data_IF_170776908542
#
_entry.id   IF_170776908542
#
_cell.length_a   1.000
_cell.length_b   1.000
_cell.length_c   1.000
_cell.angle_alpha   90.00
_cell.angle_beta   90.00
_cell.angle_gamma   90.00
#
_symmetry.space_group_name_H-M   'P 1'
#
loop_
_entity.id
_entity.type
_entity.pdbx_description
1 polymer ?
#
# COMPACT_ATOMS: atom_id res chain seq x y z
N UNK A 1 -11.11 -3.69 -26.84
CA UNK A 1 -10.79 -2.12 -26.89
C UNK A 1 -10.10 -1.86 -25.69
N UNK A 2 -8.76 -1.46 -25.42
CA UNK A 2 -8.25 -1.59 -24.92
C UNK A 2 -7.89 0.10 -24.43
N UNK A 3 -8.21 -0.14 -22.66
CA UNK A 3 -8.45 1.60 -22.15
C UNK A 3 -7.46 2.36 -21.89
N UNK A 4 -7.07 3.46 -23.04
CA UNK A 4 -5.75 4.12 -22.93
C UNK A 4 -5.66 4.93 -21.87
N UNK A 5 -4.77 5.35 -21.54
CA UNK A 5 -3.96 6.17 -20.31
C UNK A 5 -4.32 7.70 -21.04
N UNK A 6 -5.44 8.20 -20.94
CA UNK A 6 -5.39 10.08 -21.60
C UNK A 6 -4.91 10.80 -20.17
N UNK A 7 -3.93 11.83 -21.00
CA UNK A 7 -3.81 12.86 -20.60
C UNK A 7 -4.71 13.91 -19.06
N UNK A 8 -3.87 13.90 -17.95
CA UNK A 8 -4.85 14.46 -16.93
C UNK A 8 -5.83 13.53 -15.99
N UNK A 9 -5.36 12.06 -16.92
CA UNK A 9 -6.00 11.19 -15.81
C UNK A 9 -4.89 10.89 -14.66
N UNK A 10 -5.66 10.90 -13.46
CA UNK A 10 -4.73 10.49 -12.05
C UNK A 10 -4.84 9.11 -11.36
N UNK A 11 -3.42 8.79 -11.33
CA UNK A 11 -3.09 7.48 -11.31
C UNK A 11 -2.96 7.39 -9.81
N UNK A 12 -3.01 6.13 -8.91
CA UNK A 12 -1.83 5.46 -7.98
C UNK A 12 -1.14 5.35 -7.98
N UNK A 13 -0.16 5.15 -7.82
CA UNK A 13 1.71 4.67 -7.41
C UNK A 13 1.61 4.05 -6.19
N UNK A 14 1.74 2.36 -6.05
CA UNK A 14 2.34 1.97 -4.94
C UNK A 14 3.72 1.31 -5.14
N UNK A 15 4.22 0.70 -3.84
CA UNK A 15 5.21 -0.06 -3.47
C UNK A 15 5.09 -1.70 -3.61
N UNK A 16 5.53 -2.40 -3.94
CA UNK A 16 4.64 -3.83 -3.77
C UNK A 16 6.12 -4.37 -3.16
N UNK A 17 5.71 -5.45 -2.08
CA UNK A 17 7.29 -6.34 -1.34
C UNK A 17 6.79 -7.49 -1.54
N UNK A 18 7.10 -8.49 -1.88
CA UNK A 18 6.88 -9.31 -1.93
C UNK A 18 7.52 -10.44 -0.62
N UNK A 19 6.60 -11.36 -0.22
CA UNK A 19 6.77 -12.45 1.05
C UNK A 19 6.15 -13.03 0.93
N UNK A 20 6.35 -14.28 2.09
CA UNK A 20 6.13 -15.57 2.37
C UNK A 20 4.67 -15.60 1.89
N UNK A 21 3.70 -14.98 2.66
CA UNK A 21 2.52 -14.81 2.66
C UNK A 21 1.51 -14.35 1.58
N UNK A 22 2.41 -13.51 0.37
CA UNK A 22 2.21 -12.85 -0.89
C UNK A 22 2.66 -11.40 -0.67
N UNK A 23 2.23 -10.50 -1.61
CA UNK A 23 2.54 -9.61 -1.95
C UNK A 23 1.68 -8.28 -1.05
N UNK A 24 2.70 -7.41 -0.54
CA UNK A 24 2.12 -6.09 0.36
C UNK A 24 2.12 -4.95 -0.07
N UNK A 25 1.24 -4.24 -0.41
CA UNK A 25 1.09 -3.14 -1.35
C UNK A 25 0.63 -1.82 -0.48
N UNK A 26 2.08 -1.22 -0.55
CA UNK A 26 1.82 0.27 0.07
C UNK A 26 1.92 1.16 -0.95
N UNK A 27 0.80 2.32 -0.41
CA UNK A 27 0.73 3.59 -0.47
C UNK A 27 1.86 4.50 -0.97
N UNK A 28 2.15 4.84 -2.24
CA UNK A 28 3.60 5.31 -2.23
C UNK A 28 3.76 6.58 -3.03
N UNK A 29 2.74 7.04 -3.48
CA UNK A 29 2.31 8.34 -4.20
C UNK A 29 1.49 8.42 -5.02
N UNK A 30 0.98 9.45 -6.23
CA UNK A 30 0.29 9.89 -6.96
C UNK A 30 0.85 9.89 -8.45
N UNK A 31 0.02 9.78 -9.39
CA UNK A 31 0.83 10.06 -10.91
C UNK A 31 -0.16 10.76 -11.62
N UNK A 32 0.43 10.94 -12.76
CA UNK A 32 -0.43 11.58 -13.73
C UNK A 32 -0.03 12.15 -15.05
N UNK A 33 -1.11 11.49 -15.96
CA UNK A 33 -0.45 11.20 -17.62
C UNK A 33 -0.43 12.63 -18.10
N UNK A 34 0.80 12.92 -18.77
CA UNK A 34 1.43 14.04 -19.32
C UNK A 34 0.04 14.73 -20.40
N UNK A 35 0.79 15.72 -21.50
CA UNK A 35 0.32 15.57 -22.86
C UNK A 35 0.53 14.99 -23.74
N UNK A 36 1.75 14.54 -23.33
CA UNK A 36 2.87 13.71 -24.51
C UNK A 36 2.66 12.38 -24.03
N UNK A 37 1.83 11.83 -23.33
CA UNK A 37 1.40 10.42 -22.71
C UNK A 37 2.50 10.05 -21.61
N UNK A 38 3.94 10.80 -21.31
CA UNK A 38 4.60 10.56 -20.82
C UNK A 38 4.19 10.57 -19.38
N UNK A 39 4.45 9.97 -18.08
CA UNK A 39 3.83 9.75 -16.38
C UNK A 39 4.74 10.65 -16.00
N UNK A 40 4.83 11.24 -15.14
CA UNK A 40 5.09 12.33 -13.92
C UNK A 40 4.33 11.30 -12.62
N UNK A 41 5.42 10.79 -11.62
CA UNK A 41 5.19 9.64 -10.17
C UNK A 41 5.72 11.04 -9.67
N UNK A 42 4.57 11.34 -8.52
CA UNK A 42 4.82 11.83 -7.26
C UNK A 42 4.91 11.05 -6.05
N UNK A 43 6.21 10.75 -5.28
CA UNK A 43 6.42 9.71 -4.29
C UNK A 43 6.40 10.21 -3.04
N UNK A 44 5.65 10.04 -2.27
CA UNK A 44 5.61 10.42 -0.43
C UNK A 44 6.86 9.48 0.15
N UNK A 45 7.22 8.30 -0.39
CA UNK A 45 8.11 7.67 0.68
C UNK A 45 9.14 6.96 -0.67
N UNK A 46 10.52 6.38 -0.65
CA UNK A 46 11.17 5.98 -1.32
C UNK A 46 10.74 4.34 -1.25
N UNK A 47 11.03 3.25 -2.60
CA UNK A 47 10.51 2.00 -2.70
C UNK A 47 11.94 1.93 -2.25
N UNK A 48 12.15 0.66 -1.44
CA UNK A 48 13.17 -0.11 -0.86
C UNK A 48 14.26 -1.23 -1.63
N UNK A 49 12.69 -1.45 -2.13
CA UNK A 49 12.85 -2.86 -3.31
C UNK A 49 12.62 -2.23 -4.53
N UNK A 50 12.84 -0.92 -5.23
CA UNK A 50 13.02 -0.57 -6.55
C UNK A 50 11.60 -1.05 -7.33
N UNK A 51 10.87 -1.83 -7.12
CA UNK A 51 9.36 -1.87 -7.67
C UNK A 51 8.40 -0.94 -7.08
N UNK A 52 7.97 -0.24 -8.13
CA UNK A 52 6.40 0.67 -8.18
C UNK A 52 5.60 -0.18 -9.14
N UNK A 53 4.45 0.08 -8.74
CA UNK A 53 3.44 -0.65 -9.65
C UNK A 53 2.42 1.00 -9.64
N UNK A 54 1.98 1.83 -10.92
CA UNK A 54 0.96 2.46 -11.31
C UNK A 54 -0.41 1.90 -11.60
N UNK A 55 -1.19 2.21 -11.29
CA UNK A 55 -2.47 1.84 -11.94
C UNK A 55 -3.84 3.02 -11.69
N UNK A 56 -4.57 2.71 -12.37
CA UNK A 56 -5.65 3.78 -12.30
C UNK A 56 -6.42 3.91 -10.94
N UNK A 57 -6.53 5.12 -10.37
CA UNK A 57 -7.20 6.04 -8.66
C UNK A 57 -8.80 5.17 -8.88
N UNK A 58 -8.79 3.95 -8.14
CA UNK A 58 -10.20 3.75 -8.18
C UNK A 58 -11.37 4.79 -7.44
N UNK A 59 -12.85 5.15 -8.02
CA UNK A 59 -13.15 5.48 -7.71
C UNK A 59 -13.44 5.43 -6.28
N UNK A 60 -13.48 6.54 -5.53
CA UNK A 60 -13.66 7.18 -4.01
C UNK A 60 -13.47 5.96 -3.23
N UNK A 61 -11.57 5.25 -2.09
CA UNK A 61 -11.44 4.61 -1.81
C UNK A 61 -10.22 4.44 -1.31
N UNK A 62 -9.21 4.79 -2.34
CA UNK A 62 -7.78 4.72 -1.77
C UNK A 62 -7.26 6.10 -0.96
N UNK A 63 -7.80 7.31 -0.55
CA UNK A 63 -7.83 8.37 0.22
C UNK A 63 -8.27 8.03 1.27
N UNK A 64 -8.68 6.74 2.18
CA UNK A 64 -8.88 6.98 3.65
C UNK A 64 -8.47 5.27 3.88
N UNK A 65 -6.89 5.27 4.11
CA UNK A 65 -6.36 4.30 4.59
C UNK A 65 -5.13 4.69 5.73
N UNK A 66 -4.99 6.02 5.56
CA UNK A 66 -3.77 6.64 6.45
C UNK A 66 -4.39 6.54 7.94
N UNK A 67 -4.73 5.52 8.57
CA UNK A 67 -5.11 5.56 9.96
C UNK A 67 -6.01 4.26 10.20
N UNK A 68 -5.69 3.16 10.35
CA UNK A 68 -6.61 2.26 10.73
C UNK A 68 -5.53 0.80 10.96
N UNK A 69 -4.89 0.29 12.08
CA UNK A 69 -5.20 -1.06 11.96
C UNK A 69 -3.52 -1.97 11.48
N UNK A 70 -2.50 -1.09 12.01
CA UNK A 70 -1.53 -2.03 11.72
C UNK A 70 -1.02 -3.53 12.63
N UNK A 71 -1.85 -4.32 12.80
CA UNK A 71 -1.94 -5.36 13.69
C UNK A 71 -0.86 -6.35 13.42
N UNK A 72 0.63 -6.37 13.19
CA UNK A 72 1.45 -7.42 13.32
C UNK A 72 2.53 -6.74 14.33
N UNK A 73 2.22 -7.01 15.29
CA UNK A 73 3.31 -6.91 16.49
C UNK A 73 2.92 -7.81 17.70
N UNK A 74 3.66 -8.87 17.46
CA UNK A 74 3.85 -9.56 18.76
C UNK A 74 3.12 -9.93 19.59
N UNK A 75 2.57 -10.83 19.91
CA UNK A 75 1.68 -11.73 21.16
C UNK A 75 2.03 -13.30 20.41
N UNK A 76 3.29 -13.99 20.49
CA UNK A 76 3.70 -14.17 21.43
C UNK A 76 3.08 -15.58 22.37
N UNK A 77 2.20 -16.66 22.01
CA UNK A 77 1.83 -17.41 22.82
C UNK A 77 2.53 -17.96 24.05
N UNK A 78 1.92 -17.59 25.11
CA UNK A 78 2.70 -18.48 26.54
C UNK A 78 1.19 -18.77 27.17
N UNK A 79 0.76 -19.48 26.89
CA UNK A 79 0.12 -20.39 27.57
C UNK A 79 0.33 -21.01 28.59
N UNK A 80 -0.02 -20.66 30.14
CA UNK A 80 0.26 -21.81 31.31
C UNK A 80 0.95 -20.75 32.28
N UNK A 81 0.62 -19.81 32.87
CA UNK A 81 1.15 -20.20 34.57
C UNK A 81 -0.13 -20.11 35.40
N UNK A 82 -0.41 -20.95 36.54
CA UNK A 82 -1.88 -20.89 37.20
C UNK A 82 -1.98 -20.10 38.51
N UNK A 83 -2.81 -19.24 38.28
CA UNK A 83 -2.99 -17.95 39.24
C UNK A 83 -3.12 -18.89 40.35
N UNK A 84 -1.63 -18.65 41.35
CA UNK A 84 -2.13 -19.04 43.04
C UNK A 84 -3.37 -18.23 43.67
N UNK A 85 -4.48 -18.92 44.05
CA UNK A 85 -5.31 -18.12 45.03
C UNK A 85 -4.61 -17.68 46.90
N UNK A 86 -5.31 -16.23 46.94
CA UNK A 86 -4.93 -16.09 48.11
C UNK A 86 -5.87 -15.74 49.11
N UNK A 87 -5.78 -16.60 50.45
CA UNK A 87 -6.85 -16.77 51.23
C UNK A 87 -5.91 -17.54 52.43
#
# INVERSE_FOLDING_TARGET
MVEMLTAGKRLAVFSIREGKGGSIWVRAGSAFVNKDGSLNVLLDVLPLDGKLHVREAGDKKDTVQAGGGGRYGLDGGLDSLPVGGHS
#
